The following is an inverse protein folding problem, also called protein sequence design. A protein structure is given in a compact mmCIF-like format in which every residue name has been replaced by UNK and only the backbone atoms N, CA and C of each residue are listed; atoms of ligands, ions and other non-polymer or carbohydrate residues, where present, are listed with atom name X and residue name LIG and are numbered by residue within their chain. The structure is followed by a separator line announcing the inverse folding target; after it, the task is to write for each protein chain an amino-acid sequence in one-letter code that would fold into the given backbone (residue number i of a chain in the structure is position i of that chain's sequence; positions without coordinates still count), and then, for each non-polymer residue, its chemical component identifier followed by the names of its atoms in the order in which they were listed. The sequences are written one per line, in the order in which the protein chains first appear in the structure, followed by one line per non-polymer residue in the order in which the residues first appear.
data_IF_742599179001
#
_entry.id   IF_742599179001
#
_cell.length_a   1.000
_cell.length_b   1.000
_cell.length_c   1.000
_cell.angle_alpha   90.00
_cell.angle_beta   90.00
_cell.angle_gamma   90.00
#
_symmetry.space_group_name_H-M   'P 1'
#
loop_
_entity.id
_entity.type
_entity.pdbx_description
1 polymer ?
#
# COMPACT_ATOMS: atom_id res chain seq x y z
N UNK A 1 78.02 -83.24 22.98
CA UNK A 1 77.89 -82.08 22.14
C UNK A 1 76.25 -81.99 22.02
N UNK A 2 75.30 -82.22 22.58
CA UNK A 2 73.65 -81.88 22.41
C UNK A 2 72.83 -80.97 23.09
N UNK A 3 73.25 -80.79 24.06
CA UNK A 3 72.46 -79.38 25.36
C UNK A 3 72.85 -78.38 24.64
N UNK A 4 74.21 -77.81 23.92
CA UNK A 4 73.53 -76.35 23.56
C UNK A 4 73.31 -76.42 22.21
N UNK A 5 72.67 -76.98 21.51
CA UNK A 5 71.70 -76.53 20.20
C UNK A 5 70.19 -76.79 20.63
N UNK A 6 69.41 -77.02 21.90
CA UNK A 6 68.43 -76.97 22.11
C UNK A 6 68.12 -75.43 22.52
N UNK A 7 68.85 -74.76 23.73
CA UNK A 7 69.33 -73.30 23.72
C UNK A 7 69.31 -72.56 22.52
N UNK A 8 69.70 -72.88 21.57
CA UNK A 8 69.52 -72.02 20.10
C UNK A 8 68.47 -71.94 19.89
N UNK A 9 67.54 -72.81 19.77
CA UNK A 9 65.95 -72.68 19.27
C UNK A 9 65.09 -71.76 19.55
N UNK A 10 65.05 -71.74 20.93
CA UNK A 10 64.20 -70.79 21.54
C UNK A 10 65.04 -69.32 21.70
N UNK A 11 65.95 -69.02 21.35
CA UNK A 11 66.62 -67.83 21.48
C UNK A 11 66.39 -67.08 19.85
N UNK A 12 66.79 -68.21 18.70
CA UNK A 12 66.39 -67.67 17.00
C UNK A 12 65.12 -67.85 17.29
N UNK A 13 64.40 -68.01 17.77
CA UNK A 13 62.58 -67.76 17.42
C UNK A 13 62.24 -66.48 18.54
N UNK A 14 62.60 -66.25 19.70
CA UNK A 14 62.66 -64.79 20.23
C UNK A 14 62.95 -63.54 19.31
N UNK A 15 64.38 -63.79 18.48
CA UNK A 15 64.69 -63.41 17.47
C UNK A 15 63.67 -62.98 16.64
N UNK A 16 63.59 -63.90 15.85
CA UNK A 16 62.69 -63.81 15.11
C UNK A 16 60.84 -63.03 15.58
N UNK A 17 60.58 -62.90 16.31
CA UNK A 17 59.76 -62.78 16.83
C UNK A 17 59.79 -61.21 17.53
N UNK A 18 61.27 -60.79 18.15
CA UNK A 18 61.14 -59.89 18.11
C UNK A 18 61.82 -58.73 16.78
N UNK A 19 61.96 -59.13 15.57
CA UNK A 19 62.59 -58.82 14.23
C UNK A 19 60.58 -58.88 14.30
N UNK A 20 60.39 -59.38 13.83
CA UNK A 20 58.92 -59.23 13.66
C UNK A 20 57.93 -58.01 14.24
N UNK A 21 58.14 -58.49 15.47
CA UNK A 21 57.36 -57.16 16.48
C UNK A 21 58.15 -55.95 15.82
N UNK A 22 59.51 -55.52 15.69
CA UNK A 22 60.26 -54.49 15.28
C UNK A 22 59.83 -53.70 14.03
N UNK A 23 59.79 -55.03 13.11
CA UNK A 23 59.13 -54.84 11.76
C UNK A 23 57.71 -54.00 11.31
N UNK A 24 56.84 -54.88 12.14
CA UNK A 24 55.57 -54.12 12.69
C UNK A 24 54.99 -52.94 12.93
N UNK A 25 56.19 -52.51 13.67
CA UNK A 25 56.14 -51.26 14.67
C UNK A 25 56.81 -50.07 13.51
N UNK A 26 57.48 -50.59 12.78
CA UNK A 26 57.97 -49.68 11.81
C UNK A 26 57.05 -49.40 10.68
N UNK A 27 56.69 -50.57 10.60
CA UNK A 27 55.61 -50.49 9.74
C UNK A 27 54.15 -49.37 9.53
N UNK A 28 53.83 -49.40 11.11
CA UNK A 28 53.24 -48.71 11.54
C UNK A 28 53.39 -47.41 12.11
N UNK A 29 54.32 -46.67 12.68
CA UNK A 29 55.10 -45.10 11.73
C UNK A 29 54.54 -44.28 10.91
N UNK A 30 54.23 -45.32 9.86
CA UNK A 30 53.80 -43.97 8.49
C UNK A 30 51.80 -44.79 8.59
N UNK A 31 51.64 -45.59 8.82
CA UNK A 31 50.35 -46.22 8.88
C UNK A 31 49.54 -46.28 10.16
N UNK A 32 48.29 -46.00 10.15
CA UNK A 32 47.05 -46.31 10.92
C UNK A 32 47.47 -47.86 11.06
N UNK A 33 47.13 -47.59 12.56
CA UNK A 33 46.93 -49.14 13.48
C UNK A 33 45.68 -49.70 13.13
N UNK A 34 45.69 -51.44 13.17
CA UNK A 34 44.53 -51.73 13.00
C UNK A 34 43.29 -51.32 13.75
N UNK A 35 41.73 -51.68 12.78
CA UNK A 35 41.01 -50.73 13.47
C UNK A 35 40.60 -48.95 14.05
N UNK A 36 41.65 -48.37 13.58
CA UNK A 36 41.54 -47.20 13.58
C UNK A 36 39.96 -46.78 12.61
N UNK A 37 39.51 -45.74 13.23
CA UNK A 37 38.45 -45.28 12.50
C UNK A 37 38.36 -43.74 12.44
N UNK A 38 38.02 -42.99 11.31
CA UNK A 38 37.84 -41.49 11.55
C UNK A 38 36.22 -41.35 11.01
N UNK A 39 35.61 -40.61 11.47
CA UNK A 39 34.28 -40.82 11.45
C UNK A 39 33.66 -42.44 11.73
N UNK A 40 32.72 -42.39 10.50
CA UNK A 40 33.01 -44.00 10.27
C UNK A 40 33.47 -44.59 9.49
N UNK A 41 34.71 -44.32 8.90
CA UNK A 41 35.80 -44.53 7.90
C UNK A 41 36.66 -45.76 8.20
N UNK A 42 36.78 -46.45 8.04
CA UNK A 42 38.00 -47.19 8.08
C UNK A 42 39.46 -46.81 7.45
N UNK A 43 40.35 -46.69 8.18
CA UNK A 43 41.92 -46.02 8.03
C UNK A 43 42.71 -46.78 8.17
N UNK A 44 42.49 -48.05 8.76
CA UNK A 44 43.43 -49.06 9.03
C UNK A 44 44.33 -49.23 8.17
N UNK A 45 45.41 -49.28 8.73
CA UNK A 45 46.90 -49.71 7.31
C UNK A 45 47.42 -49.03 6.35
N UNK A 46 46.11 -47.91 5.92
CA UNK A 46 46.65 -46.74 5.14
C UNK A 46 47.73 -45.57 5.70
N UNK A 47 48.23 -45.12 4.76
CA UNK A 47 49.29 -43.67 5.08
C UNK A 47 48.28 -42.88 5.50
N UNK A 48 48.76 -41.61 6.08
CA UNK A 48 47.85 -40.37 5.89
C UNK A 48 47.56 -39.55 4.51
N UNK A 49 48.11 -40.02 3.51
CA UNK A 49 48.16 -39.56 2.15
C UNK A 49 46.46 -40.32 2.08
N UNK A 50 46.77 -41.56 2.12
CA UNK A 50 45.71 -42.27 1.79
C UNK A 50 44.45 -42.22 2.27
N UNK A 51 44.14 -42.36 3.72
CA UNK A 51 43.61 -41.95 4.83
C UNK A 51 42.81 -40.41 4.15
N UNK A 52 43.61 -39.11 3.90
CA UNK A 52 43.11 -38.04 3.15
C UNK A 52 42.62 -38.16 2.31
N UNK A 53 43.10 -38.81 0.86
CA UNK A 53 42.48 -39.39 -0.12
C UNK A 53 40.90 -39.96 0.03
N UNK A 54 40.57 -41.08 0.97
CA UNK A 54 39.61 -41.91 1.34
C UNK A 54 38.56 -41.25 1.63
N UNK A 55 39.29 -40.11 2.72
CA UNK A 55 38.27 -39.29 3.51
C UNK A 55 37.66 -37.76 2.61
N UNK A 56 38.31 -37.54 1.75
CA UNK A 56 38.07 -36.65 0.25
C UNK A 56 36.76 -37.52 0.03
N UNK A 57 37.33 -38.10 -0.65
CA UNK A 57 36.67 -38.94 -1.53
C UNK A 57 34.98 -39.65 -0.76
N UNK A 58 34.82 -39.74 0.15
CA UNK A 58 33.17 -40.05 1.21
C UNK A 58 32.78 -38.44 1.45
N UNK A 59 33.80 -37.49 1.49
CA UNK A 59 32.77 -35.97 2.18
C UNK A 59 32.42 -35.27 0.88
N UNK A 60 33.27 -35.55 -0.04
CA UNK A 60 32.84 -35.29 -1.67
C UNK A 60 31.49 -35.82 -2.33
N UNK A 61 31.20 -37.65 -1.58
CA UNK A 61 30.19 -37.72 -1.77
C UNK A 61 28.69 -37.65 -1.17
N UNK A 62 29.00 -36.97 -0.27
CA UNK A 62 28.02 -36.81 0.82
C UNK A 62 26.69 -35.56 0.53
N UNK A 63 25.67 -35.72 0.37
CA UNK A 63 24.48 -35.08 -0.31
C UNK A 63 23.65 -34.78 1.05
N UNK A 64 22.92 -33.69 1.00
CA UNK A 64 21.64 -33.06 1.24
C UNK A 64 20.95 -33.57 1.03
N UNK A 65 19.79 -34.34 1.33
CA UNK A 65 18.09 -34.50 0.22
C UNK A 65 17.27 -33.76 0.77
N UNK A 66 16.67 -32.88 -0.34
CA UNK A 66 15.12 -32.77 -0.10
C UNK A 66 14.32 -33.11 -0.54
N UNK A 67 13.40 -34.04 0.05
CA UNK A 67 12.58 -34.63 -0.10
C UNK A 67 10.94 -34.34 -0.46
N UNK A 68 10.09 -34.98 -0.71
CA UNK A 68 8.83 -35.20 -1.50
C UNK A 68 8.06 -36.00 -1.28
N UNK A 69 6.78 -36.27 -0.48
CA UNK A 69 6.71 -37.60 0.10
C UNK A 69 7.17 -38.58 0.11
N UNK A 70 8.72 -38.54 0.91
CA UNK A 70 9.99 -39.26 0.87
C UNK A 70 10.14 -39.97 -0.64
N UNK A 71 10.05 -39.08 -1.96
CA UNK A 71 10.91 -39.49 -2.76
C UNK A 71 12.00 -38.06 -3.40
N UNK A 72 12.94 -38.37 -4.32
CA UNK A 72 13.77 -37.35 -4.07
C UNK A 72 13.50 -36.46 -4.81
N UNK A 73 13.02 -35.28 -4.46
CA UNK A 73 13.10 -33.66 -5.01
C UNK A 73 14.33 -33.25 -5.57
N UNK A 74 15.21 -33.22 -5.03
CA UNK A 74 17.14 -32.83 -4.61
C UNK A 74 18.05 -32.89 -4.19
N UNK A 75 18.91 -33.61 -4.50
CA UNK A 75 20.65 -33.56 -4.02
C UNK A 75 21.14 -32.56 -3.91
N UNK A 76 21.87 -32.24 -3.18
CA UNK A 76 22.48 -31.27 -3.09
C UNK A 76 23.82 -31.51 -2.38
N UNK A 77 25.15 -31.72 -3.43
CA UNK A 77 26.19 -32.07 -2.67
C UNK A 77 26.65 -31.32 -1.53
N UNK A 78 26.74 -31.74 -0.24
CA UNK A 78 27.24 -30.96 1.19
C UNK A 78 28.28 -29.82 0.92
N UNK A 79 29.30 -30.44 -0.28
CA UNK A 79 30.50 -29.41 -0.41
C UNK A 79 29.72 -28.19 -1.02
N UNK A 80 28.93 -28.41 -1.93
CA UNK A 80 28.40 -27.03 -1.90
C UNK A 80 27.63 -26.01 -1.55
N UNK A 81 27.13 -26.66 -0.70
CA UNK A 81 25.90 -25.73 1.06
C UNK A 81 27.55 -24.98 1.81
N UNK A 82 28.64 -25.62 1.20
CA UNK A 82 30.03 -24.97 1.71
C UNK A 82 29.93 -25.05 3.20
N UNK A 83 29.88 -26.39 3.54
CA UNK A 83 30.40 -26.96 4.32
C UNK A 83 31.71 -28.05 3.97
N UNK A 84 32.64 -27.17 4.87
CA UNK A 84 34.32 -27.64 5.17
C UNK A 84 34.72 -28.44 6.23
N UNK A 85 35.37 -29.49 6.12
CA UNK A 85 35.92 -30.31 6.95
C UNK A 85 37.66 -30.02 7.17
N UNK A 86 38.06 -30.18 8.37
CA UNK A 86 39.63 -30.11 8.47
C UNK A 86 39.97 -31.51 8.70
N UNK A 87 40.03 -32.46 7.50
CA UNK A 87 40.73 -33.71 6.88
C UNK A 87 41.84 -33.60 7.40
N UNK A 88 42.81 -32.39 7.27
CA UNK A 88 44.07 -32.49 7.51
C UNK A 88 44.58 -32.45 9.35
N UNK A 89 43.85 -31.95 9.52
CA UNK A 89 43.89 -31.68 10.98
C UNK A 89 43.37 -32.84 11.84
N UNK A 90 42.45 -33.41 11.73
CA UNK A 90 41.86 -34.90 11.58
C UNK A 90 43.12 -36.03 11.15
N UNK A 91 43.36 -36.47 10.32
CA UNK A 91 44.18 -37.20 10.22
C UNK A 91 45.52 -37.07 10.46
N UNK A 92 46.17 -36.05 11.03
CA UNK A 92 47.23 -35.75 11.94
C UNK A 92 47.05 -36.27 13.38
N UNK A 93 45.95 -35.05 13.61
CA UNK A 93 45.45 -35.45 15.11
C UNK A 93 45.15 -37.03 15.20
N UNK A 94 44.33 -38.21 14.81
CA UNK A 94 44.46 -39.37 14.87
C UNK A 94 45.79 -40.04 14.68
N UNK A 95 47.15 -39.76 13.87
CA UNK A 95 48.20 -40.38 13.70
C UNK A 95 49.06 -40.22 14.78
N UNK A 96 48.80 -38.87 15.74
CA UNK A 96 49.58 -38.64 16.95
C UNK A 96 49.31 -39.41 18.08
N UNK A 97 48.34 -39.61 17.97
CA UNK A 97 47.29 -40.20 19.15
C UNK A 97 47.76 -41.68 19.08
N UNK A 98 48.24 -41.91 17.94
CA UNK A 98 48.57 -44.00 17.84
C UNK A 98 50.30 -44.03 18.63
N UNK A 99 50.46 -45.31 19.07
CA UNK A 99 51.58 -45.37 19.30
C UNK A 99 52.29 -46.92 18.49
N UNK A 100 52.87 -46.43 17.22
CA UNK A 100 52.90 -47.86 16.68
C UNK A 100 53.66 -49.03 17.73
N UNK A 101 54.53 -48.94 18.36
CA UNK A 101 55.10 -49.54 19.20
C UNK A 101 54.27 -50.45 20.34
N UNK A 102 52.63 -50.03 20.13
CA UNK A 102 51.80 -51.15 20.62
C UNK A 102 50.95 -51.51 19.80
N UNK A 103 51.10 -51.74 18.76
CA UNK A 103 50.68 -51.98 17.08
C UNK A 103 49.63 -53.76 17.76
N UNK A 104 50.38 -54.52 18.36
CA UNK A 104 49.24 -55.56 18.94
C UNK A 104 47.64 -55.61 20.01
N UNK A 105 47.62 -54.02 20.77
CA UNK A 105 46.97 -53.73 21.06
C UNK A 105 45.63 -53.69 20.36
N UNK A 106 45.62 -53.21 19.15
CA UNK A 106 44.70 -52.52 18.59
C UNK A 106 43.87 -53.98 18.00
N UNK A 107 44.17 -55.52 18.69
CA UNK A 107 43.73 -56.46 18.49
C UNK A 107 43.10 -56.70 19.54
N UNK A 108 43.40 -56.30 20.56
CA UNK A 108 42.76 -56.60 21.93
C UNK A 108 41.89 -55.25 22.60
N UNK A 109 42.07 -53.87 22.00
CA UNK A 109 41.47 -52.83 22.42
C UNK A 109 40.32 -52.98 21.59
N UNK A 110 38.84 -51.97 22.01
CA UNK A 110 37.96 -51.04 21.44
C UNK A 110 38.43 -50.58 20.00
N UNK A 111 38.20 -50.63 18.81
CA UNK A 111 38.56 -49.84 17.79
C UNK A 111 38.69 -48.07 18.18
N UNK A 112 39.78 -47.66 17.70
CA UNK A 112 40.10 -46.20 18.34
C UNK A 112 39.47 -45.28 17.23
N UNK A 113 38.51 -44.66 17.76
CA UNK A 113 37.73 -43.64 16.88
C UNK A 113 38.10 -42.16 16.94
N UNK A 114 38.37 -41.22 15.65
CA UNK A 114 38.43 -40.21 15.65
C UNK A 114 36.83 -39.52 14.95
N UNK A 115 36.79 -38.61 15.62
CA UNK A 115 35.65 -37.48 14.90
C UNK A 115 36.22 -36.50 14.10
N UNK A 116 34.83 -36.60 12.60
CA UNK A 116 35.74 -36.00 11.62
C UNK A 116 35.64 -33.82 12.06
N UNK A 117 36.97 -33.25 11.59
CA UNK A 117 37.02 -32.12 12.17
C UNK A 117 36.22 -30.91 11.39
N UNK A 118 34.91 -30.53 11.76
CA UNK A 118 34.13 -29.65 10.86
C UNK A 118 34.78 -28.25 11.03
N UNK A 119 35.45 -27.60 9.95
CA UNK A 119 35.42 -26.01 10.06
C UNK A 119 34.61 -24.89 10.12
N UNK A 120 33.11 -25.85 9.94
CA UNK A 120 32.11 -24.59 9.56
C UNK A 120 31.29 -24.84 8.18
N UNK A 121 30.32 -24.16 8.30
CA UNK A 121 29.41 -23.42 7.02
C UNK A 121 30.23 -22.38 6.48
N UNK A 122 30.18 -21.89 5.08
CA UNK A 122 30.04 -20.83 4.58
C UNK A 122 28.90 -20.70 3.67
N UNK A 123 28.41 -19.47 4.54
CA UNK A 123 27.12 -18.85 4.71
C UNK A 123 26.85 -18.13 3.29
N UNK A 124 27.74 -17.56 2.94
CA UNK A 124 27.58 -17.07 1.16
C UNK A 124 27.58 -18.19 0.65
N UNK A 125 27.96 -19.50 0.15
CA UNK A 125 27.68 -20.97 -0.28
C UNK A 125 26.19 -21.27 -0.40
N UNK A 126 25.94 -21.07 1.49
CA UNK A 126 24.99 -22.09 1.43
C UNK A 126 23.53 -20.82 1.18
N UNK A 127 23.91 -19.82 1.24
CA UNK A 127 22.83 -18.55 0.67
C UNK A 127 22.57 -18.99 -0.68
N UNK A 128 23.71 -18.75 -1.80
CA UNK A 128 23.53 -18.90 -2.95
C UNK A 128 22.73 -19.84 -3.67
N UNK A 129 22.86 -21.34 -2.61
CA UNK A 129 22.11 -22.71 -3.40
C UNK A 129 20.63 -22.73 -2.45
N UNK A 130 20.23 -22.01 -1.63
CA UNK A 130 19.41 -21.54 -1.28
C UNK A 130 18.45 -20.83 -1.99
N UNK A 131 18.87 -19.69 -2.35
CA UNK A 131 18.39 -18.67 -2.96
C UNK A 131 18.17 -19.34 -4.83
N UNK A 132 18.82 -20.74 -5.24
CA UNK A 132 18.34 -21.06 -6.05
C UNK A 132 17.23 -22.48 -6.11
N UNK A 133 17.58 -22.88 -4.78
CA UNK A 133 16.14 -23.81 -4.56
C UNK A 133 15.43 -23.35 -4.48
N UNK A 134 15.18 -21.54 -3.37
CA UNK A 134 13.81 -21.05 -3.97
C UNK A 134 13.10 -20.69 -5.02
N UNK A 135 13.75 -20.16 -5.82
CA UNK A 135 13.11 -20.16 -7.25
C UNK A 135 12.86 -21.51 -8.01
N UNK A 136 13.46 -22.71 -7.38
CA UNK A 136 12.84 -24.02 -7.80
C UNK A 136 11.80 -24.58 -7.41
N UNK A 137 11.55 -24.22 -6.68
CA UNK A 137 10.65 -24.27 -5.31
C UNK A 137 9.50 -23.37 -5.96
N UNK A 138 9.70 -22.18 -6.10
CA UNK A 138 8.59 -21.24 -6.45
C UNK A 138 8.30 -21.71 -8.25
N UNK A 139 8.91 -22.25 -8.87
CA UNK A 139 8.40 -22.70 -10.11
C UNK A 139 7.70 -24.31 -10.27
N UNK A 140 8.10 -24.60 -9.21
CA UNK A 140 7.68 -26.42 -8.59
C UNK A 140 5.82 -25.94 -8.34
N UNK A 141 5.89 -24.77 -7.59
CA UNK A 141 4.16 -24.58 -6.77
C UNK A 141 3.55 -24.14 -7.77
N UNK A 142 4.07 -23.74 -9.03
CA UNK A 142 2.96 -23.13 -10.37
C UNK A 142 2.25 -24.57 -10.46
N UNK A 143 2.82 -25.71 -10.33
CA UNK A 143 1.65 -26.71 -10.85
C UNK A 143 0.99 -27.37 -9.91
N UNK A 144 1.08 -26.41 -8.38
CA UNK A 144 0.39 -27.72 -7.50
C UNK A 144 -0.67 -26.20 -7.01
N UNK A 145 -1.59 -27.10 -6.23
CA UNK A 145 -2.99 -26.75 -6.10
C UNK A 145 -2.50 -25.48 -4.62
N UNK A 146 -2.70 -24.48 -5.27
CA UNK A 146 -2.83 -23.18 -4.09
C UNK A 146 -3.66 -23.73 -3.46
N UNK A 147 -3.41 -23.21 -2.04
CA UNK A 147 -3.73 -23.31 -0.69
C UNK A 147 -4.51 -21.65 -0.31
N UNK A 148 -6.06 -21.61 -0.27
CA UNK A 148 -6.77 -20.40 -0.15
C UNK A 148 -7.58 -20.01 0.87
N UNK A 149 -7.53 -19.18 1.39
CA UNK A 149 -8.14 -18.70 2.48
C UNK A 149 -9.66 -18.91 2.52
N UNK A 150 -11.00 -19.11 3.09
CA UNK A 150 -11.99 -18.58 3.36
C UNK A 150 -12.04 -17.29 2.75
N UNK A 151 -13.25 -16.75 1.94
CA UNK A 151 -13.46 -14.98 1.82
C UNK A 151 -14.54 -15.20 1.93
N UNK A 152 -15.07 -13.98 1.72
CA UNK A 152 -16.24 -13.30 1.35
C UNK A 152 -16.98 -12.66 0.32
N UNK A 153 -17.64 -13.70 -0.52
CA UNK A 153 -17.53 -12.94 -1.84
C UNK A 153 -19.39 -12.67 -2.05
N UNK A 154 -19.29 -11.87 -3.09
CA UNK A 154 -20.80 -11.69 -3.55
C UNK A 154 -21.10 -12.73 -5.57
N UNK A 155 -21.86 -13.79 -4.75
CA UNK A 155 -22.62 -14.42 -5.89
C UNK A 155 -23.82 -13.75 -5.78
N UNK A 156 -24.90 -14.07 -6.79
CA UNK A 156 -26.06 -13.76 -7.31
C UNK A 156 -27.00 -12.65 -6.33
N UNK A 157 -26.11 -11.92 -6.48
CA UNK A 157 -26.01 -10.60 -5.55
C UNK A 157 -25.97 -10.42 -3.96
N UNK A 158 -26.07 -11.59 -3.89
CA UNK A 158 -25.72 -12.08 -1.66
C UNK A 158 -24.12 -12.29 -1.52
N UNK A 159 -23.52 -11.78 -0.44
CA UNK A 159 -22.25 -11.71 0.23
C UNK A 159 -22.84 -13.60 0.43
N UNK A 160 -21.44 -14.01 0.82
CA UNK A 160 -21.44 -15.20 1.13
C UNK A 160 -20.15 -15.73 1.21
N UNK A 161 -19.47 -16.48 2.95
CA UNK A 161 -19.03 -17.33 2.83
C UNK A 161 -18.43 -18.26 1.68
N UNK A 162 -17.26 -18.02 1.15
CA UNK A 162 -16.63 -19.01 0.25
C UNK A 162 -15.68 -20.26 0.85
N UNK A 163 -15.32 -21.29 1.39
CA UNK A 163 -14.69 -21.76 1.83
C UNK A 163 -13.00 -22.18 1.43
N UNK A 164 -12.16 -22.35 2.49
CA UNK A 164 -11.10 -22.47 2.51
C UNK A 164 -10.86 -23.38 1.10
N UNK A 165 -9.61 -23.81 0.48
CA UNK A 165 -9.18 -24.89 -0.43
C UNK A 165 -7.79 -24.74 0.41
N UNK A 166 -7.80 -26.34 1.05
CA UNK A 166 -6.13 -27.20 1.28
C UNK A 166 -5.64 -27.45 -0.04
N UNK A 167 -4.63 -26.55 -0.33
CA UNK A 167 -3.79 -26.67 -1.46
C UNK A 167 -2.58 -27.93 -1.35
N UNK A 168 -1.71 -28.18 -1.70
CA UNK A 168 -0.42 -28.48 -1.56
C UNK A 168 0.72 -27.58 -1.82
N UNK A 169 0.64 -26.38 -2.04
CA UNK A 169 1.93 -25.84 -2.60
C UNK A 169 2.81 -25.51 -1.36
N UNK A 170 4.09 -25.32 -1.51
CA UNK A 170 5.00 -25.31 -0.11
C UNK A 170 4.93 -23.83 0.18
N UNK A 171 5.03 -23.52 1.25
CA UNK A 171 5.50 -22.79 1.70
C UNK A 171 7.23 -22.02 1.63
N UNK A 172 7.76 -21.90 0.93
CA UNK A 172 9.59 -21.65 -0.08
C UNK A 172 9.99 -21.16 1.40
N UNK A 173 9.27 -20.18 1.77
CA UNK A 173 10.54 -19.09 2.81
C UNK A 173 10.63 -20.03 4.28
N UNK A 174 9.21 -20.69 4.99
CA UNK A 174 9.42 -21.40 5.85
C UNK A 174 10.39 -22.59 5.71
N UNK A 175 10.23 -23.24 4.62
CA UNK A 175 11.19 -24.08 3.95
C UNK A 175 12.63 -23.60 4.27
N UNK A 176 12.76 -22.65 3.19
CA UNK A 176 14.23 -22.47 2.77
C UNK A 176 14.97 -21.87 4.61
N UNK A 177 14.28 -21.56 5.37
CA UNK A 177 14.73 -21.16 6.86
C UNK A 177 14.98 -22.38 7.67
N UNK A 178 13.67 -22.98 7.44
CA UNK A 178 14.06 -24.65 8.04
C UNK A 178 15.20 -25.26 7.43
N UNK A 179 15.47 -25.53 6.26
CA UNK A 179 16.44 -26.08 5.25
C UNK A 179 18.17 -25.80 5.72
N UNK A 180 18.20 -23.95 5.99
CA UNK A 180 19.42 -23.67 6.40
C UNK A 180 19.78 -24.05 7.24
N UNK A 181 18.87 -24.35 8.69
CA UNK A 181 18.98 -24.41 9.54
C UNK A 181 19.53 -26.15 9.74
N UNK A 182 18.67 -27.34 9.04
CA UNK A 182 18.81 -28.49 9.03
C UNK A 182 20.33 -28.68 8.68
N UNK A 183 20.49 -28.20 7.50
CA UNK A 183 21.81 -28.18 6.76
C UNK A 183 22.68 -28.11 8.26
N UNK A 184 23.25 -27.13 8.83
CA UNK A 184 23.19 -25.94 10.48
C UNK A 184 23.65 -27.02 11.54
N UNK A 185 22.87 -28.33 11.56
CA UNK A 185 23.08 -29.33 12.45
C UNK A 185 23.45 -30.43 12.25
N UNK A 186 23.85 -30.58 10.51
CA UNK A 186 24.48 -31.33 9.98
C UNK A 186 23.38 -32.57 9.68
N UNK A 187 22.03 -32.31 9.72
CA UNK A 187 21.28 -33.33 9.07
C UNK A 187 21.24 -33.80 7.93
N UNK A 188 20.51 -34.71 7.29
CA UNK A 188 21.33 -35.26 5.90
C UNK A 188 20.19 -35.02 4.83
N UNK A 189 18.39 -34.71 5.37
CA UNK A 189 17.17 -34.52 4.69
C UNK A 189 16.53 -34.09 5.36
N UNK A 190 15.47 -33.21 4.67
CA UNK A 190 14.07 -32.56 4.87
C UNK A 190 12.92 -32.70 4.22
N UNK A 191 11.83 -32.75 4.38
CA UNK A 191 10.83 -33.58 4.00
C UNK A 191 9.62 -31.86 3.77
N UNK A 192 9.39 -31.76 2.14
CA UNK A 192 8.68 -30.65 1.51
C UNK A 192 7.46 -30.78 2.31
N UNK A 193 6.65 -31.74 2.28
CA UNK A 193 5.41 -31.97 2.83
C UNK A 193 5.10 -31.17 4.23
N UNK A 194 6.13 -31.29 5.08
CA UNK A 194 6.00 -30.66 6.36
C UNK A 194 6.07 -29.41 6.33
N UNK A 195 6.12 -28.41 5.19
CA UNK A 195 5.94 -26.76 4.73
C UNK A 195 4.73 -26.80 3.63
N UNK A 196 3.44 -27.86 3.50
CA UNK A 196 2.47 -27.48 2.60
C UNK A 196 1.77 -26.13 3.78
N UNK A 197 1.78 -24.96 2.41
CA UNK A 197 1.06 -23.97 2.79
C UNK A 197 -0.30 -24.19 3.93
N UNK A 198 -0.98 -24.08 5.01
CA UNK A 198 -2.22 -24.02 5.33
C UNK A 198 -2.90 -22.74 5.38
N UNK A 199 -4.67 -22.83 5.11
CA UNK A 199 -5.14 -22.05 5.15
C UNK A 199 -5.43 -21.39 6.47
N UNK A 200 -5.19 -20.30 6.69
CA UNK A 200 -5.29 -19.51 8.20
C UNK A 200 -6.61 -18.67 8.48
N UNK A 201 -7.53 -18.76 7.28
CA UNK A 201 -8.86 -18.18 7.81
C UNK A 201 -9.37 -19.59 7.14
N UNK A 202 -10.54 -19.82 8.08
CA UNK A 202 -11.60 -21.38 7.53
C UNK A 202 -12.80 -20.81 7.53
N UNK A 203 -13.77 -20.90 6.96
CA UNK A 203 -15.09 -20.42 6.82
C UNK A 203 -15.83 -20.90 8.02
N UNK A 204 -15.43 -21.63 9.37
CA UNK A 204 -16.30 -21.66 10.58
C UNK A 204 -15.37 -20.51 11.42
N UNK A 205 -14.63 -19.90 11.02
CA UNK A 205 -13.38 -18.67 12.08
C UNK A 205 -15.17 -17.69 12.27
N UNK A 206 -14.94 -17.40 13.45
CA UNK A 206 -16.57 -16.53 14.04
C UNK A 206 -16.03 -15.16 13.58
N UNK A 207 -14.80 -14.40 13.42
CA UNK A 207 -14.50 -13.24 12.87
C UNK A 207 -15.37 -13.14 11.15
N UNK A 208 -14.91 -14.28 10.58
CA UNK A 208 -15.29 -14.29 8.99
C UNK A 208 -16.91 -14.11 9.08
N UNK A 209 -17.54 -14.79 9.87
CA UNK A 209 -19.02 -14.79 10.22
C UNK A 209 -19.39 -13.61 10.52
N UNK A 210 -19.21 -12.58 10.97
CA UNK A 210 -19.24 -11.41 12.12
C UNK A 210 -18.76 -9.97 10.87
N UNK A 211 -17.42 -10.66 9.86
CA UNK A 211 -17.77 -9.72 8.98
C UNK A 211 -18.44 -10.08 7.79
N UNK A 212 -18.94 -11.26 7.80
CA UNK A 212 -20.52 -11.48 6.41
C UNK A 212 -21.66 -10.42 7.24
N UNK A 213 -21.91 -10.66 7.77
CA UNK A 213 -23.04 -9.79 9.12
C UNK A 213 -22.70 -8.14 9.09
N UNK A 214 -21.31 -7.66 9.06
CA UNK A 214 -21.10 -6.26 8.86
C UNK A 214 -21.40 -6.05 7.21
N UNK A 215 -20.42 -6.56 6.53
CA UNK A 215 -20.90 -6.63 4.75
C UNK A 215 -22.06 -6.55 4.45
N UNK A 216 -22.98 -7.52 5.08
CA UNK A 216 -24.78 -7.52 4.66
C UNK A 216 -25.48 -6.17 5.29
N UNK A 217 -25.09 -5.96 5.96
CA UNK A 217 -25.48 -3.99 7.24
C UNK A 217 -24.86 -3.33 6.05
N UNK A 218 -23.78 -3.00 5.84
CA UNK A 218 -23.26 -2.03 5.13
C UNK A 218 -23.55 -1.82 3.57
N UNK A 219 -24.05 -3.23 2.77
CA UNK A 219 -24.87 -3.24 1.64
C UNK A 219 -26.23 -3.01 1.62
N UNK A 220 -26.90 -2.88 2.87
CA UNK A 220 -28.40 -2.35 3.16
C UNK A 220 -28.40 -1.17 3.72
N UNK A 221 -27.46 -0.45 3.77
CA UNK A 221 -27.77 0.74 4.23
C UNK A 221 -28.21 1.81 3.73
N UNK A 222 -29.10 2.81 4.34
CA UNK A 222 -29.46 3.69 3.51
C UNK A 222 -29.02 5.16 3.09
N UNK A 223 -28.54 5.39 2.60
CA UNK A 223 -27.44 6.87 2.69
C UNK A 223 -27.70 7.75 1.06
N UNK A 224 -28.11 9.11 2.00
CA UNK A 224 -27.71 10.30 1.14
C UNK A 224 -27.03 11.48 1.62
N UNK A 225 -26.64 12.44 0.22
CA UNK A 225 -25.96 13.07 0.46
C UNK A 225 -27.33 14.87 0.61
N UNK A 226 -27.33 15.85 0.92
CA UNK A 226 -27.60 17.22 0.96
C UNK A 226 -26.56 18.42 0.11
N UNK A 227 -27.31 18.29 -1.15
CA UNK A 227 -26.52 19.24 -2.08
C UNK A 227 -27.13 20.35 -2.68
N UNK A 228 -26.39 21.40 -2.39
CA UNK A 228 -27.89 22.62 -3.02
C UNK A 228 -29.24 22.23 -2.31
N UNK A 229 -29.52 22.05 -0.99
CA UNK A 229 -30.69 21.65 -0.47
C UNK A 229 -31.52 20.56 -1.09
N UNK A 230 -30.84 19.72 -1.45
CA UNK A 230 -31.64 18.56 -2.63
C UNK A 230 -30.79 17.80 -1.35
N UNK A 231 -31.92 16.16 -1.67
CA UNK A 231 -31.39 15.20 -1.39
C UNK A 231 -30.70 14.39 -2.23
N UNK A 232 -29.86 13.84 -2.07
CA UNK A 232 -28.83 12.85 -3.21
C UNK A 232 -28.88 11.71 -2.49
N UNK A 233 -29.59 10.76 -3.18
CA UNK A 233 -29.32 8.82 -2.51
C UNK A 233 -28.45 8.76 -3.29
N UNK A 234 -27.46 7.73 -2.29
CA UNK A 234 -26.43 7.05 -3.05
C UNK A 234 -27.09 5.32 -3.31
N UNK A 235 -26.99 5.30 -4.68
CA UNK A 235 -27.49 3.92 -5.32
C UNK A 235 -27.19 2.13 -4.44
N UNK A 236 -28.04 1.91 -3.39
CA UNK A 236 -27.60 0.61 -2.87
C UNK A 236 -26.49 -0.57 -3.61
N UNK A 237 -26.97 -0.40 -5.17
CA UNK A 237 -26.35 -1.77 -5.61
C UNK A 237 -25.03 -0.95 -5.90
N UNK A 238 -24.89 0.08 -6.10
CA UNK A 238 -23.78 0.82 -5.86
C UNK A 238 -22.14 0.56 -5.05
N UNK A 239 -23.28 0.67 -3.88
CA UNK A 239 -22.48 1.20 -2.21
C UNK A 239 -22.27 -1.03 -2.14
N UNK A 240 -23.23 -1.92 -2.89
CA UNK A 240 -22.62 -3.01 -3.01
C UNK A 240 -21.39 -3.65 -3.50
N UNK A 241 -21.49 -2.58 -4.37
CA UNK A 241 -20.58 -2.91 -6.08
C UNK A 241 -18.93 -2.64 -4.94
N UNK A 242 -18.71 -1.36 -4.08
CA UNK A 242 -17.66 -1.28 -4.12
C UNK A 242 -17.04 -1.81 -2.60
N UNK A 243 -17.84 -2.58 -1.69
CA UNK A 243 -17.33 -3.66 -0.81
C UNK A 243 -16.40 -5.01 -1.48
N UNK A 244 -15.74 -4.81 -0.95
CA UNK A 244 -14.30 -6.13 -0.74
C UNK A 244 -14.37 -6.72 0.56
N UNK A 245 -13.55 -8.04 0.46
CA UNK A 245 -12.87 -8.08 1.63
C UNK A 245 -11.61 -8.81 1.41
N UNK A 246 -10.60 -8.63 1.91
CA UNK A 246 -9.47 -8.23 1.68
C UNK A 246 -8.72 -8.36 3.21
N UNK A 247 -7.61 -9.50 3.30
CA UNK A 247 -7.12 -9.65 4.59
C UNK A 247 -7.58 -9.93 6.16
N UNK A 248 -9.24 -10.29 5.69
CA UNK A 248 -9.73 -10.99 6.67
C UNK A 248 -10.58 -9.74 7.46
N UNK A 249 -10.45 -8.70 6.37
CA UNK A 249 -11.37 -7.31 7.07
C UNK A 249 -12.28 -7.03 5.66
N UNK A 250 -13.92 -6.23 6.05
CA UNK A 250 -14.33 -5.28 5.46
C UNK A 250 -13.58 -3.98 4.92
N UNK A 251 -13.56 -3.50 3.48
CA UNK A 251 -13.31 -2.21 3.27
C UNK A 251 -13.83 -2.33 1.63
N UNK A 252 -14.14 -0.80 1.22
CA UNK A 252 -14.45 -0.38 -0.06
C UNK A 252 -12.78 -0.23 -0.74
N UNK A 253 -13.56 -0.70 -2.54
CA UNK A 253 -12.79 -0.54 -3.50
C UNK A 253 -12.71 1.52 -3.31
N UNK A 254 -11.71 1.89 -3.28
CA UNK A 254 -11.49 3.32 -2.95
C UNK A 254 -11.32 3.67 -4.45
N UNK A 255 -11.21 3.64 -5.47
CA UNK A 255 -10.84 3.52 -7.25
C UNK A 255 -12.57 3.87 -7.32
N UNK A 256 -13.39 3.04 -6.60
CA UNK A 256 -14.80 2.90 -7.25
C UNK A 256 -15.33 4.37 -6.38
N UNK A 257 -14.86 4.36 -5.09
CA UNK A 257 -16.09 5.42 -4.38
C UNK A 257 -15.53 6.72 -5.14
N UNK A 258 -13.84 7.03 -5.27
CA UNK A 258 -13.64 7.96 -5.37
C UNK A 258 -13.97 8.72 -7.14
N UNK A 259 -14.12 7.76 -8.13
CA UNK A 259 -14.99 7.71 -9.09
C UNK A 259 -16.57 8.08 -9.28
N UNK A 260 -16.85 7.75 -8.23
CA UNK A 260 -18.35 7.98 -7.34
C UNK A 260 -18.47 9.80 -7.08
N UNK A 261 -17.61 9.99 -6.21
CA UNK A 261 -17.44 11.31 -6.07
C UNK A 261 -16.78 12.45 -6.55
N UNK A 262 -16.25 11.81 -7.80
CA UNK A 262 -15.81 12.55 -9.31
C UNK A 262 -17.02 12.68 -9.79
N UNK A 263 -18.11 12.03 -10.35
CA UNK A 263 -19.49 12.00 -10.59
C UNK A 263 -19.86 13.24 -10.39
N UNK A 264 -19.97 13.04 -8.55
CA UNK A 264 -21.01 13.79 -7.65
C UNK A 264 -20.41 15.15 -8.29
N UNK A 265 -19.43 15.54 -8.32
CA UNK A 265 -18.37 16.79 -8.23
C UNK A 265 -18.37 17.61 -10.00
N UNK A 266 -18.53 16.21 -11.25
CA UNK A 266 -19.11 16.90 -12.24
C UNK A 266 -20.19 17.29 -12.49
N UNK A 267 -20.88 16.28 -11.48
CA UNK A 267 -22.53 17.09 -11.60
C UNK A 267 -23.06 18.95 -10.73
N UNK A 268 -22.77 18.73 -10.08
CA UNK A 268 -23.06 19.32 -8.55
C UNK A 268 -21.99 20.60 -8.52
N UNK A 269 -20.87 20.37 -8.56
CA UNK A 269 -19.82 21.53 -8.33
C UNK A 269 -19.96 23.10 -9.30
N UNK A 270 -20.20 23.96 -8.03
CA UNK A 270 -20.97 24.90 -8.90
C UNK A 270 -19.50 25.84 -9.37
N UNK A 271 -18.14 25.80 -9.28
CA UNK A 271 -17.07 26.29 -9.75
C UNK A 271 -16.58 26.07 -10.91
N UNK A 272 -17.66 25.32 -11.31
CA UNK A 272 -17.26 24.59 -12.60
C UNK A 272 -18.49 24.38 -13.55
N UNK A 273 -19.91 24.08 -12.99
CA UNK A 273 -20.79 24.25 -13.73
C UNK A 273 -21.81 25.32 -12.81
N UNK A 274 -22.55 26.29 -14.36
CA UNK A 274 -23.77 27.13 -14.17
C UNK A 274 -24.41 26.45 -13.21
N UNK A 275 -24.77 27.80 -13.03
CA UNK A 275 -25.96 27.84 -11.72
C UNK A 275 -27.29 28.29 -12.75
N UNK A 276 -28.56 28.20 -12.53
CA UNK A 276 -29.19 27.91 -12.65
C UNK A 276 -30.36 29.21 -11.97
N UNK A 277 -30.97 29.96 -12.59
CA UNK A 277 -31.59 31.12 -11.70
C UNK A 277 -32.49 32.20 -12.19
N UNK A 278 -33.57 31.81 -11.56
CA UNK A 278 -35.02 32.32 -11.98
C UNK A 278 -34.81 34.00 -11.93
N UNK A 279 -34.76 34.93 -13.08
CA UNK A 279 -34.63 36.33 -12.80
C UNK A 279 -35.87 37.07 -12.76
N UNK A 280 -35.95 38.19 -12.49
CA UNK A 280 -37.24 38.91 -12.13
C UNK A 280 -37.88 39.27 -13.77
N UNK A 281 -37.00 39.42 -14.51
CA UNK A 281 -37.17 39.69 -15.74
C UNK A 281 -37.08 39.01 -17.09
N UNK A 282 -36.75 37.77 -17.32
CA UNK A 282 -35.67 37.00 -18.47
C UNK A 282 -36.38 35.70 -18.04
N UNK A 283 -36.92 35.39 -16.98
CA UNK A 283 -37.27 33.93 -16.97
C UNK A 283 -36.00 33.18 -15.93
N UNK A 284 -35.92 32.33 -16.84
CA UNK A 284 -34.76 31.11 -16.29
C UNK A 284 -33.37 31.14 -17.14
N UNK A 285 -32.37 31.53 -16.07
CA UNK A 285 -31.06 32.07 -17.07
C UNK A 285 -29.93 31.37 -16.87
N UNK A 286 -29.23 30.84 -17.42
CA UNK A 286 -27.85 30.26 -16.85
C UNK A 286 -26.55 30.96 -16.35
N UNK A 287 -26.23 31.16 -15.64
CA UNK A 287 -25.34 31.94 -14.79
C UNK A 287 -24.22 31.64 -14.88
N UNK A 288 -23.15 31.94 -15.33
CA UNK A 288 -21.42 31.05 -15.44
C UNK A 288 -21.24 31.15 -13.86
N UNK A 289 -20.08 30.20 -13.39
CA UNK A 289 -19.37 30.00 -12.24
C UNK A 289 -18.65 31.67 -11.62
N UNK A 290 -18.31 31.92 -10.59
CA UNK A 290 -17.87 33.21 -9.73
C UNK A 290 -17.76 33.26 -9.10
N UNK A 291 -17.10 33.85 -8.31
CA UNK A 291 -16.07 34.12 -6.85
C UNK A 291 -17.21 33.43 -5.73
N UNK A 292 -18.10 33.14 -5.55
CA UNK A 292 -19.00 32.60 -4.91
C UNK A 292 -19.42 31.36 -5.78
N UNK A 293 -18.67 30.34 -5.18
CA UNK A 293 -18.46 29.21 -5.56
C UNK A 293 -18.37 27.87 -4.88
N UNK A 294 -18.08 26.82 -4.66
CA UNK A 294 -17.51 25.60 -3.86
C UNK A 294 -17.64 24.59 -4.95
N UNK A 295 -16.41 23.29 -4.37
CA UNK A 295 -16.28 22.40 -5.14
C UNK A 295 -15.79 21.36 -4.16
N UNK A 296 -16.45 19.88 -4.68
CA UNK A 296 -16.33 18.76 -3.66
C UNK A 296 -14.93 18.50 -3.47
N UNK A 297 -14.30 18.71 -2.17
CA UNK A 297 -12.80 17.95 -2.06
C UNK A 297 -12.69 16.62 -1.92
N UNK A 298 -12.15 15.94 -3.61
CA UNK A 298 -12.38 14.99 -3.24
C UNK A 298 -12.10 13.52 -3.04
N UNK A 299 -10.66 13.99 -2.62
CA UNK A 299 -9.84 12.92 -1.08
C UNK A 299 -10.27 12.66 -0.12
N UNK A 300 -10.77 13.81 0.49
CA UNK A 300 -10.99 14.13 1.42
C UNK A 300 -12.40 13.27 1.59
N UNK A 301 -13.30 13.87 0.88
CA UNK A 301 -14.90 13.13 0.68
C UNK A 301 -14.72 11.65 0.69
N UNK A 302 -13.66 11.53 -0.37
CA UNK A 302 -13.83 9.52 -0.37
C UNK A 302 -13.35 8.74 1.09
N UNK A 303 -12.48 9.21 1.35
CA UNK A 303 -11.69 9.07 2.99
C UNK A 303 -12.65 8.98 3.63
N UNK A 304 -13.86 10.46 4.06
CA UNK A 304 -14.63 10.38 5.10
C UNK A 304 -16.02 9.11 4.59
N UNK A 305 -16.33 9.71 3.23
CA UNK A 305 -17.76 8.41 3.12
C UNK A 305 -17.12 6.93 3.17
N UNK A 306 -16.29 6.07 2.88
CA UNK A 306 -15.68 5.13 3.62
C UNK A 306 -15.83 4.83 4.92
N UNK A 307 -14.78 5.82 5.44
CA UNK A 307 -14.87 5.89 7.08
C UNK A 307 -16.86 5.83 7.69
N UNK A 308 -17.69 6.40 6.84
CA UNK A 308 -19.14 6.45 7.16
C UNK A 308 -19.92 5.51 7.04
N UNK A 309 -19.70 5.09 5.34
CA UNK A 309 -20.31 3.77 5.15
C UNK A 309 -19.88 2.36 5.67
N UNK A 310 -18.50 2.44 6.50
CA UNK A 310 -17.66 0.93 6.77
C UNK A 310 -18.72 1.05 8.44
N UNK A 311 -19.17 2.05 8.55
CA UNK A 311 -20.02 2.27 10.22
C UNK A 311 -21.66 1.14 9.78
N UNK A 312 -21.67 1.11 8.80
CA UNK A 312 -22.30 0.16 8.54
C UNK A 312 -24.10 0.30 9.56
N UNK A 313 -24.67 2.12 9.82
CA UNK A 313 -25.79 2.83 9.83
C UNK A 313 -25.92 3.54 8.54
N UNK A 314 -27.30 3.43 8.86
CA UNK A 314 -27.85 4.59 7.74
C UNK A 314 -27.57 5.92 8.16
N UNK A 315 -27.29 6.72 7.12
CA UNK A 315 -27.06 8.19 7.61
C UNK A 315 -28.07 9.36 6.37
N UNK A 316 -28.16 10.71 6.51
CA UNK A 316 -28.89 10.96 5.20
C UNK A 316 -28.64 12.86 5.47
N UNK A 317 -28.91 13.38 4.42
CA UNK A 317 -28.29 14.92 4.79
C UNK A 317 -26.66 15.17 4.61
N UNK A 318 -26.07 14.05 4.43
CA UNK A 318 -24.65 14.20 4.69
C UNK A 318 -24.02 15.60 3.58
N UNK A 319 -23.46 16.41 4.27
CA UNK A 319 -22.52 17.89 3.27
C UNK A 319 -21.66 16.90 2.85
N UNK A 320 -20.73 16.97 1.64
CA UNK A 320 -19.86 16.41 1.06
C UNK A 320 -18.57 17.57 1.39
N UNK A 321 -17.77 16.35 1.77
CA UNK A 321 -16.56 17.82 2.25
C UNK A 321 -16.08 18.75 1.00
N UNK A 322 -16.18 19.94 1.05
CA UNK A 322 -15.73 21.03 -0.22
C UNK A 322 -15.06 21.86 0.28
N UNK A 323 -14.60 22.71 -0.41
CA UNK A 323 -13.37 23.71 -0.99
C UNK A 323 -14.44 25.16 -1.86
N UNK A 324 -14.15 25.86 -0.94
CA UNK A 324 -15.09 27.65 -1.45
C UNK A 324 -15.08 28.42 -0.82
N UNK A 325 -15.93 29.36 -1.74
CA UNK A 325 -16.48 30.78 -0.60
C UNK A 325 -17.68 30.35 -0.49
N UNK A 326 -18.54 29.44 -0.98
CA UNK A 326 -19.87 28.78 -0.80
C UNK A 326 -19.61 27.42 -0.47
N UNK A 327 -21.36 26.74 0.04
CA UNK A 327 -21.18 25.57 0.80
C UNK A 327 -22.52 24.86 -0.21
N UNK A 328 -22.19 23.67 -0.11
CA UNK A 328 -23.15 22.63 -0.54
C UNK A 328 -24.33 22.45 0.72
N UNK A 329 -24.29 22.71 1.61
CA UNK A 329 -25.33 22.57 2.47
C UNK A 329 -26.69 23.00 1.69
N UNK A 330 -26.68 24.28 0.98
CA UNK A 330 -27.89 25.00 0.72
C UNK A 330 -27.79 25.29 -0.31
N UNK A 331 -29.30 25.90 -1.07
CA UNK A 331 -28.98 26.81 -2.10
C UNK A 331 -27.96 27.81 -2.29
N UNK A 332 -26.93 28.01 -3.10
CA UNK A 332 -25.67 29.05 -3.27
C UNK A 332 -26.33 30.23 -2.98
N UNK A 333 -27.39 30.79 -3.53
CA UNK A 333 -27.87 32.03 -3.83
C UNK A 333 -28.87 32.32 -2.23
N UNK A 334 -29.54 31.70 -2.14
CA UNK A 334 -30.50 31.89 -1.11
C UNK A 334 -31.50 32.39 -2.01
N UNK A 335 -32.37 33.08 -0.88
CA UNK A 335 -33.36 33.91 -0.70
C UNK A 335 -33.18 36.00 -0.41
N UNK A 336 -31.63 35.93 0.30
CA UNK A 336 -31.50 37.46 -0.09
C UNK A 336 -30.20 37.31 -0.83
N UNK A 337 -30.47 38.19 -2.14
CA UNK A 337 -29.08 38.50 -3.11
C UNK A 337 -29.46 39.85 -3.94
N UNK A 338 -28.53 40.12 -4.71
CA UNK A 338 -28.52 41.02 -5.63
C UNK A 338 -28.62 40.29 -7.17
N UNK A 339 -29.93 40.72 -7.37
CA UNK A 339 -29.49 40.52 -8.70
C UNK A 339 -29.19 41.54 -10.22
N UNK A 340 -28.24 41.54 -11.37
CA UNK A 340 -27.74 42.79 -11.90
C UNK A 340 -28.16 41.93 -13.22
N UNK A 341 -29.17 42.54 -14.15
CA UNK A 341 -29.47 42.10 -15.76
C UNK A 341 -29.00 43.07 -16.31
N UNK A 342 -27.53 42.55 -16.64
CA UNK A 342 -26.78 43.38 -17.78
C UNK A 342 -27.87 43.39 -19.41
N UNK A 343 -28.75 42.77 -20.03
CA UNK A 343 -29.19 43.62 -20.94
C UNK A 343 -30.20 44.87 -20.81
N UNK A 344 -31.10 44.68 -19.31
CA UNK A 344 -31.73 45.54 -18.81
C UNK A 344 -31.24 46.56 -18.01
N UNK A 345 -29.85 46.94 -18.06
CA UNK A 345 -29.06 47.65 -17.26
C UNK A 345 -30.07 47.56 -15.68
N UNK A 346 -30.00 47.02 -15.40
CA UNK A 346 -30.88 46.83 -13.90
C UNK A 346 -30.95 45.87 -12.70
N UNK A 347 -30.68 46.14 -11.89
CA UNK A 347 -29.99 45.67 -10.62
C UNK A 347 -31.55 45.83 -8.98
N UNK A 348 -31.89 44.56 -8.83
CA UNK A 348 -32.72 44.30 -7.71
C UNK A 348 -31.25 43.84 -6.46
N UNK A 349 -32.17 44.47 -5.33
CA UNK A 349 -32.10 43.72 -4.17
C UNK A 349 -33.22 43.29 -3.26
N UNK A 350 -32.67 41.80 -3.42
CA UNK A 350 -34.30 40.60 -2.50
C UNK A 350 -33.73 40.51 -1.10
N UNK A 351 -34.87 40.65 -0.15
CA UNK A 351 -34.28 40.11 0.69
C UNK A 351 -35.71 39.66 1.29
N UNK A 352 -35.46 38.36 2.07
CA UNK A 352 -36.11 36.95 2.16
C UNK A 352 -36.72 37.02 1.35
N UNK A 353 -36.74 36.89 0.20
CA UNK A 353 -37.87 36.43 -1.53
C UNK A 353 -38.94 37.50 -1.97
N UNK A 354 -38.46 39.23 -1.18
CA UNK A 354 -39.35 40.16 -1.46
C UNK A 354 -38.02 41.02 -2.20
N UNK A 355 -38.69 42.00 -3.11
CA UNK A 355 -37.63 43.32 -3.25
C UNK A 355 -37.83 44.48 -2.88
N UNK A 356 -36.35 44.54 -2.04
CA UNK A 356 -36.15 45.48 -1.10
C UNK A 356 -35.62 46.76 -1.79
N UNK A 357 -34.91 46.61 -2.93
CA UNK A 357 -34.10 48.02 -3.80
C UNK A 357 -34.74 47.05 -5.03
N UNK A 358 -35.01 48.35 -6.07
CA UNK A 358 -34.68 48.25 -7.55
C UNK A 358 -34.57 49.46 -7.81
N UNK A 359 -33.79 49.11 -8.90
CA UNK A 359 -32.55 50.77 -9.35
C UNK A 359 -31.96 50.43 -11.09
N UNK A 360 -32.35 51.36 -12.24
CA UNK A 360 -31.44 51.21 -13.32
C UNK A 360 -30.16 51.69 -12.92
N UNK A 361 -29.20 50.92 -13.69
CA UNK A 361 -27.48 50.81 -13.05
C UNK A 361 -27.11 51.21 -14.66
N UNK A 362 -25.50 51.23 -14.37
CA UNK A 362 -25.01 51.48 -15.23
C UNK A 362 -23.64 50.26 -15.72
N UNK A 363 -23.67 49.29 -16.05
CA UNK A 363 -22.71 48.19 -16.57
C UNK A 363 -21.20 48.49 -16.81
N UNK A 364 -20.36 47.78 -17.44
CA UNK A 364 -18.73 47.85 -17.80
C UNK A 364 -19.15 48.31 -19.34
N UNK A 365 -18.26 49.08 -19.89
CA UNK A 365 -18.53 49.57 -21.45
C UNK A 365 -18.16 48.33 -22.45
N UNK A 366 -18.32 48.04 -23.64
CA UNK A 366 -18.18 46.81 -24.54
C UNK A 366 -16.88 46.21 -24.38
N UNK A 367 -15.77 47.15 -24.07
CA UNK A 367 -14.39 47.12 -24.19
C UNK A 367 -13.72 46.32 -22.79
N UNK A 368 -14.89 46.27 -21.73
CA UNK A 368 -14.35 46.15 -20.31
C UNK A 368 -15.72 45.96 -19.57
N UNK A 369 -16.48 44.74 -20.29
CA UNK A 369 -17.55 44.24 -19.80
C UNK A 369 -17.66 43.80 -17.91
N UNK A 370 -18.50 44.30 -17.83
CA UNK A 370 -19.12 43.07 -16.07
C UNK A 370 -18.90 41.56 -16.42
N UNK A 371 -18.41 41.15 -15.51
CA UNK A 371 -17.82 39.16 -15.91
C UNK A 371 -19.75 39.04 -15.57
N UNK A 372 -20.41 38.31 -16.27
CA UNK A 372 -21.28 37.47 -16.06
C UNK A 372 -20.89 36.35 -14.53
N UNK A 373 -21.60 36.27 -13.78
CA UNK A 373 -21.44 34.88 -12.37
C UNK A 373 -22.18 35.18 -11.65
N UNK A 374 -22.23 34.32 -10.62
CA UNK A 374 -22.02 34.04 -9.27
C UNK A 374 -21.21 34.56 -8.43
N UNK A 375 -21.64 35.96 -8.05
CA UNK A 375 -20.64 36.36 -6.78
C UNK A 375 -21.26 36.95 -5.18
N UNK A 376 -20.43 37.62 -4.51
CA UNK A 376 -20.77 37.96 -2.77
C UNK A 376 -20.31 38.87 -2.79
N UNK A 377 -20.64 40.01 -2.28
CA UNK A 377 -19.96 41.06 -1.60
C UNK A 377 -19.22 41.04 -0.48
N UNK A 378 -18.37 40.35 -0.73
CA UNK A 378 -17.07 40.14 0.26
C UNK A 378 -16.56 41.20 0.89
N UNK A 379 -16.49 42.58 0.60
CA UNK A 379 -16.22 44.01 1.83
C UNK A 379 -17.69 44.94 1.83
N UNK A 380 -17.15 45.68 2.59
CA UNK A 380 -18.20 47.07 2.73
C UNK A 380 -16.67 48.24 2.94
N UNK A 381 -16.85 49.15 1.89
CA UNK A 381 -16.14 50.46 2.60
C UNK A 381 -16.84 52.00 2.19
N UNK A 382 -16.31 52.97 3.27
CA UNK A 382 -16.83 53.99 2.56
C UNK A 382 -15.91 55.41 2.30
N UNK A 383 -15.87 55.79 1.38
CA UNK A 383 -14.72 56.96 1.16
C UNK A 383 -13.56 55.83 0.66
N UNK A 384 -13.99 55.75 -0.25
CA UNK A 384 -12.67 54.81 -1.09
C UNK A 384 -12.40 55.76 -2.62
N UNK A 385 -11.20 55.34 -2.90
CA UNK A 385 -10.61 55.90 -4.49
C UNK A 385 -10.31 54.65 -5.04
N UNK A 386 -11.12 54.56 -6.14
CA UNK A 386 -11.04 53.54 -7.01
C UNK A 386 -9.98 53.59 -7.71
N UNK A 387 -9.63 52.58 -8.42
CA UNK A 387 -7.86 53.35 -9.61
C UNK A 387 -7.58 52.27 -10.32
N UNK A 388 -7.40 52.80 -11.38
CA UNK A 388 -7.32 52.46 -12.65
C UNK A 388 -5.70 52.78 -13.41
N UNK A 389 -6.04 52.34 -14.43
CA UNK A 389 -4.70 53.13 -15.30
C UNK A 389 -4.31 54.33 -15.23
N UNK A 390 -6.05 54.86 -15.84
CA UNK A 390 -6.15 55.75 -16.39
C UNK A 390 -7.26 56.83 -15.83
N UNK A 391 -7.56 56.32 -14.73
CA UNK A 391 -8.72 57.13 -13.52
C UNK A 391 -8.55 57.06 -12.23
N UNK A 392 -8.61 57.71 -11.27
CA UNK A 392 -8.63 57.73 -10.13
C UNK A 392 -9.60 58.39 -9.05
N UNK A 393 -11.18 57.66 -9.22
CA UNK A 393 -12.52 57.76 -9.17
C UNK A 393 -13.07 57.88 -6.98
N UNK A 394 -13.06 58.67 -6.66
CA UNK A 394 -13.53 58.90 -4.92
C UNK A 394 -15.34 58.35 -5.24
N UNK A 395 -15.75 57.64 -4.70
CA UNK A 395 -16.58 57.05 -4.17
C UNK A 395 -17.06 56.92 -3.18
N UNK A 396 -18.41 57.06 -2.13
CA UNK A 396 -18.82 57.79 -0.78
C UNK A 396 -19.00 55.70 -0.28
N UNK A 397 -19.56 55.00 -1.48
CA UNK A 397 -19.91 53.40 -1.09
C UNK A 397 -19.32 52.51 -2.09
N UNK A 398 -18.29 51.57 -1.40
CA UNK A 398 -18.25 50.44 -2.38
C UNK A 398 -18.10 48.97 -1.81
N UNK A 399 -18.72 48.33 -2.53
CA UNK A 399 -19.15 47.09 -2.23
C UNK A 399 -18.26 45.71 -2.99
N UNK A 400 -16.88 45.82 -3.37
CA UNK A 400 -16.65 44.91 -4.03
C UNK A 400 -17.10 43.75 -4.41
N UNK A 401 -17.32 42.51 -5.56
CA UNK A 401 -17.85 41.31 -5.48
C UNK A 401 -16.93 40.06 -6.00
N UNK A 402 -15.66 40.62 -6.32
CA UNK A 402 -14.72 39.59 -6.67
C UNK A 402 -12.81 40.54 -6.31
N UNK A 403 -12.34 39.99 -7.08
CA UNK A 403 -10.97 39.69 -6.49
C UNK A 403 -10.23 40.11 -7.53
N UNK A 404 -11.02 40.72 -8.97
CA UNK A 404 -10.12 41.80 -9.99
C UNK A 404 -10.88 42.94 -10.15
N UNK A 405 -11.25 43.50 -9.09
CA UNK A 405 -11.59 44.93 -8.33
C UNK A 405 -12.63 45.41 -8.86
N UNK A 406 -13.94 44.62 -9.73
CA UNK A 406 -15.43 45.32 -9.89
C UNK A 406 -16.28 44.93 -8.43
N UNK A 407 -16.74 45.47 -8.46
CA UNK A 407 -17.76 45.70 -7.53
C UNK A 407 -19.20 47.14 -7.64
N UNK A 408 -20.22 47.17 -6.81
CA UNK A 408 -21.02 47.87 -6.59
C UNK A 408 -20.27 49.28 -6.01
N UNK A 409 -21.05 50.61 -6.73
CA UNK A 409 -20.53 51.83 -6.02
C UNK A 409 -21.44 52.98 -6.70
N UNK A 410 -21.29 53.65 -6.20
CA UNK A 410 -22.16 55.13 -6.45
C UNK A 410 -21.35 55.83 -7.35
N UNK A 411 -21.50 56.59 -8.43
CA UNK A 411 -21.19 57.13 -9.81
C UNK A 411 -21.94 59.05 -9.44
N UNK A 412 -21.33 59.67 -8.56
CA UNK A 412 -21.75 60.65 -8.67
C UNK A 412 -21.29 61.72 -9.82
N UNK A 413 -20.45 61.37 -10.83
CA UNK A 413 -20.11 62.34 -12.24
C UNK A 413 -20.96 61.61 -12.83
N UNK A 414 -22.36 60.81 -13.34
CA UNK A 414 -23.30 60.39 -13.87
C UNK A 414 -24.23 61.48 -13.42
N UNK A 415 -25.12 61.50 -14.42
CA UNK A 415 -26.12 62.51 -14.38
C UNK A 415 -27.22 61.17 -14.22
N UNK A 416 -28.34 61.72 -13.34
CA UNK A 416 -29.97 61.08 -13.21
C UNK A 416 -30.41 60.38 -14.30
N UNK A 417 -30.62 60.83 -15.26
CA UNK A 417 -31.21 60.40 -16.08
C UNK A 417 -29.85 59.48 -17.32
N UNK A 418 -28.98 59.11 -16.89
CA UNK A 418 -28.08 58.34 -17.84
C UNK A 418 -27.72 56.85 -17.20
N UNK A 419 -28.51 56.61 -16.35
CA UNK A 419 -28.66 55.22 -15.89
C UNK A 419 -29.91 54.25 -16.36
N UNK A 420 -29.09 53.05 -16.86
CA UNK A 420 -30.17 51.83 -17.62
C UNK A 420 -30.12 51.92 -19.47
N UNK A 421 -30.95 51.21 -20.00
CA UNK A 421 -30.55 51.21 -21.59
C UNK A 421 -29.28 50.81 -21.88
N UNK A 422 -29.20 51.79 -23.29
CA UNK A 422 -27.57 51.84 -23.51
C UNK A 422 -26.62 52.47 -23.60
N UNK A 423 -27.06 53.29 -22.11
CA UNK A 423 -25.53 53.84 -21.72
C UNK A 423 -24.51 53.44 -21.68
N UNK A 424 -24.60 52.21 -20.99
CA UNK A 424 -23.28 51.49 -20.93
C UNK A 424 -22.47 51.65 -22.11
N UNK A 425 -23.06 51.64 -23.07
CA UNK A 425 -21.78 51.38 -24.40
C UNK A 425 -21.35 52.67 -24.69
N UNK A 426 -21.79 54.19 -24.19
CA UNK A 426 -21.02 55.26 -24.39
C UNK A 426 -19.90 55.73 -22.75
N UNK A 427 -20.68 55.49 -22.44
CA UNK A 427 -20.05 55.67 -20.58
C UNK A 427 -20.37 55.10 -19.08
N UNK A 428 -20.38 53.86 -19.86
CA UNK A 428 -20.16 52.79 -18.70
C UNK A 428 -18.54 52.37 -18.63
N UNK A 429 -18.49 51.71 -17.17
CA UNK A 429 -17.53 51.73 -16.66
C UNK A 429 -16.14 50.77 -17.30
N UNK A 430 -15.33 50.62 -16.36
CA UNK A 430 -14.31 49.37 -16.66
C UNK A 430 -14.46 47.91 -15.58
N UNK A 431 -15.68 47.60 -15.85
CA UNK A 431 -16.69 46.79 -15.51
C UNK A 431 -17.14 46.34 -13.84
N UNK A 432 -17.13 47.67 -12.99
CA UNK A 432 -18.10 48.13 -12.06
C UNK A 432 -19.64 47.79 -12.57
N UNK A 433 -20.34 48.17 -11.02
CA UNK A 433 -21.77 48.30 -11.61
C UNK A 433 -22.06 49.78 -10.98
N UNK A 434 -22.02 50.82 -11.90
CA UNK A 434 -22.27 52.14 -11.09
C UNK A 434 -23.80 52.44 -10.76
N UNK A 435 -23.96 52.96 -9.54
CA UNK A 435 -25.34 52.94 -8.91
C UNK A 435 -25.75 54.45 -8.67
N UNK A 436 -26.90 55.11 -8.75
CA UNK A 436 -27.36 56.36 -8.63
C UNK A 436 -26.61 56.57 -7.25
N UNK A 437 -26.12 57.59 -6.50
CA UNK A 437 -25.84 57.67 -5.20
C UNK A 437 -26.68 57.94 -4.13
N UNK A 438 -28.01 58.22 -4.21
CA UNK A 438 -29.33 57.64 -3.37
C UNK A 438 -29.41 56.94 -3.14
N UNK A 439 -29.54 55.89 -4.46
CA UNK A 439 -29.90 54.34 -4.37
C UNK A 439 -28.40 53.49 -3.74
N UNK A 440 -27.56 53.51 -4.21
CA UNK A 440 -26.01 53.00 -3.59
C UNK A 440 -25.79 53.23 -1.75
N UNK A 441 -26.18 54.49 -1.15
CA UNK A 441 -26.36 54.55 -0.14
C UNK A 441 -27.30 53.56 0.66
N UNK A 442 -28.66 53.48 0.67
CA UNK A 442 -29.45 52.69 0.67
C UNK A 442 -29.13 51.14 0.84
N UNK A 443 -28.56 50.64 -0.48
CA UNK A 443 -27.76 49.30 -0.56
C UNK A 443 -27.05 49.01 0.46
N UNK A 444 -26.21 49.76 0.58
CA UNK A 444 -25.03 49.91 1.62
C UNK A 444 -25.33 49.50 2.82
N UNK A 445 -26.29 50.23 3.64
CA UNK A 445 -26.96 50.10 4.48
C UNK A 445 -27.66 48.96 4.74
N UNK A 446 -28.89 48.53 4.16
CA UNK A 446 -29.75 47.44 3.88
C UNK A 446 -28.75 46.13 3.66
N UNK A 447 -27.30 45.81 2.73
CA UNK A 447 -26.96 44.88 2.72
C UNK A 447 -25.79 44.18 3.75
N UNK A 448 -25.45 43.01 4.18
CA UNK A 448 -24.28 42.33 4.58
C UNK A 448 -23.18 42.24 4.09
N UNK A 449 -22.01 41.87 4.41
CA UNK A 449 -21.07 41.18 3.85
C UNK A 449 -21.25 39.48 3.76
N UNK A 450 -21.45 39.27 2.08
CA UNK A 450 -21.52 38.08 1.88
C UNK A 450 -22.62 37.59 1.16
N UNK A 451 -23.56 38.67 1.22
CA UNK A 451 -24.68 38.74 0.36
C UNK A 451 -24.38 38.37 -1.03
N UNK A 452 -25.03 37.36 -1.45
CA UNK A 452 -24.71 36.85 -2.95
C UNK A 452 -25.14 37.86 -3.93
N UNK A 453 -24.51 38.00 -5.52
CA UNK A 453 -24.58 38.56 -6.53
C UNK A 453 -24.38 38.17 -7.51
N UNK A 454 -25.87 38.19 -8.45
CA UNK A 454 -25.93 37.12 -9.69
C UNK A 454 -25.79 38.10 -10.60
N UNK A 455 -24.92 38.01 -11.73
CA UNK A 455 -24.84 38.86 -12.73
C UNK A 455 -25.05 38.04 -14.20
N UNK A 456 -26.02 38.43 -14.90
CA UNK A 456 -26.18 37.89 -16.23
C UNK A 456 -26.43 38.82 -17.17
#
# INVERSE_FOLDING_TARGET
MTKKKWLLIPLVLVLILVSFYCYQAIQFQNKFLDKTMIGNTDVSKLTKEEAKTKLNELVDAEVYRVLDNGEVFKEIPKKELGMEYDIDKTVNNAMSKQNSWLWFMSYIQAPEKEDLEAKGINKESLNKIMDSVNKELEAFNKNRKQTKNASVEQKDGKFQIIPEVQGDSIDTKKFISAAAKSIEKGESDIELTKFIEKPTILATDDNLKKELDNINKVAKINASYSINGQEVKIPKDKMASWVIFEDGKLNLKQDEVKKYVEELGATYNTSTNPSKFKSTKRGEVSVPAGALSWTIATDTEVAQLTEQILKGEDFSGRVPAFQGSGTPASSLIGNSYIEVDLQNQHMWYYKDGQVALETPVITGKPSTPTPPGVFYVWNKKRNEILRGEDYASPVDYWMPIDWTGVGIHDSPWQNDGAYGGNSFQTVGSHGCINTPPSVCAKLFDMIEVGVPVVVF
#
